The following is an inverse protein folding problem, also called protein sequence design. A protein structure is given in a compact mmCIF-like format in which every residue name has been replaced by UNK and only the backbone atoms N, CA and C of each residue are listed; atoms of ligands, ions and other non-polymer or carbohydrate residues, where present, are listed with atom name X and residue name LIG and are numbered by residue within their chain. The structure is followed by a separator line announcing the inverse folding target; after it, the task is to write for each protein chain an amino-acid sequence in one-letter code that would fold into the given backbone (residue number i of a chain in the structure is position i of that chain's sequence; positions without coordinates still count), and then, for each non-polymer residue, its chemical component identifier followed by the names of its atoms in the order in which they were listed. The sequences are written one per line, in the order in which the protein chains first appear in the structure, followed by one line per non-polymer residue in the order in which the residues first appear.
data_IF_961221666983
#
_entry.id   IF_961221666983
#
_cell.length_a   1.000
_cell.length_b   1.000
_cell.length_c   1.000
_cell.angle_alpha   90.00
_cell.angle_beta   90.00
_cell.angle_gamma   90.00
#
_symmetry.space_group_name_H-M   'P 1'
#
loop_
_entity.id
_entity.type
_entity.pdbx_description
1 polymer ?
#
# COMPACT_ATOMS: atom_id res chain seq x y z
N UNK A 1 -85.66 -52.83 -16.51
CA UNK A 1 -85.04 -50.98 -16.91
C UNK A 1 -84.39 -51.21 -15.33
N UNK A 2 -84.84 -51.25 -14.54
CA UNK A 2 -84.16 -50.67 -13.05
C UNK A 2 -82.85 -51.12 -12.73
N UNK A 3 -82.15 -52.63 -13.00
CA UNK A 3 -80.86 -53.06 -12.77
C UNK A 3 -80.52 -52.11 -13.79
N UNK A 4 -79.96 -51.69 -15.19
CA UNK A 4 -79.57 -50.89 -15.88
C UNK A 4 -78.94 -49.53 -15.18
N UNK A 5 -80.25 -48.78 -14.55
CA UNK A 5 -79.67 -47.68 -14.14
C UNK A 5 -79.23 -47.40 -13.00
N UNK A 6 -79.48 -48.42 -12.27
CA UNK A 6 -78.49 -48.72 -10.92
C UNK A 6 -76.84 -48.76 -10.87
N UNK A 7 -76.94 -50.01 -12.06
CA UNK A 7 -75.49 -49.90 -12.69
C UNK A 7 -74.86 -48.74 -13.42
N UNK A 8 -75.82 -47.65 -13.85
CA UNK A 8 -75.23 -46.60 -14.67
C UNK A 8 -75.06 -45.73 -13.65
N UNK A 9 -75.87 -45.46 -12.55
CA UNK A 9 -76.04 -44.61 -11.41
C UNK A 9 -74.13 -44.85 -10.45
N UNK A 10 -74.42 -46.13 -10.19
CA UNK A 10 -73.12 -46.42 -9.33
C UNK A 10 -71.62 -46.74 -10.47
N UNK A 11 -71.70 -46.33 -11.94
CA UNK A 11 -70.61 -46.20 -12.25
C UNK A 11 -70.42 -44.51 -12.50
N UNK A 12 -71.11 -43.51 -12.64
CA UNK A 12 -71.15 -42.14 -12.53
C UNK A 12 -70.95 -41.83 -11.20
N UNK A 13 -71.09 -42.65 -10.12
CA UNK A 13 -71.28 -41.90 -8.72
C UNK A 13 -69.32 -42.52 -7.88
N UNK A 14 -68.80 -43.51 -9.02
CA UNK A 14 -67.53 -44.07 -9.21
C UNK A 14 -66.54 -43.11 -9.66
N UNK A 15 -67.05 -42.62 -10.69
CA UNK A 15 -66.14 -41.67 -11.69
C UNK A 15 -65.94 -40.22 -11.08
N UNK A 16 -67.35 -39.75 -10.39
CA UNK A 16 -67.28 -38.20 -9.33
C UNK A 16 -66.89 -38.70 -8.22
N UNK A 17 -66.23 -39.93 -7.88
CA UNK A 17 -65.56 -40.27 -6.57
C UNK A 17 -63.99 -40.15 -6.65
N UNK A 18 -63.66 -40.03 -8.07
CA UNK A 18 -61.98 -39.83 -8.17
C UNK A 18 -61.58 -38.62 -7.56
N UNK A 19 -60.60 -38.94 -6.86
CA UNK A 19 -60.26 -38.09 -5.56
C UNK A 19 -58.97 -37.06 -6.75
N UNK A 20 -59.93 -35.68 -7.38
CA UNK A 20 -59.05 -35.01 -8.04
C UNK A 20 -57.66 -34.63 -7.33
N UNK A 21 -56.96 -35.28 -7.20
CA UNK A 21 -55.44 -34.92 -6.81
C UNK A 21 -54.98 -33.76 -7.54
N UNK A 22 -54.59 -32.99 -6.70
CA UNK A 22 -53.98 -31.33 -6.90
C UNK A 22 -52.41 -31.71 -7.22
N UNK A 23 -52.28 -32.06 -8.38
CA UNK A 23 -50.53 -32.35 -8.85
C UNK A 23 -50.26 -30.44 -8.75
N UNK A 24 -49.66 -30.33 -7.59
CA UNK A 24 -48.67 -28.89 -8.02
C UNK A 24 -47.42 -29.82 -8.41
N UNK A 25 -47.39 -29.22 -9.17
CA UNK A 25 -45.65 -28.95 -10.11
C UNK A 25 -45.00 -28.56 -9.06
N UNK A 26 -44.03 -29.21 -8.52
CA UNK A 26 -43.61 -29.54 -7.06
C UNK A 26 -41.99 -28.86 -7.15
N UNK A 27 -41.39 -29.35 -8.90
CA UNK A 27 -40.01 -28.82 -9.50
C UNK A 27 -39.87 -29.06 -10.81
N UNK A 28 -39.12 -28.23 -11.60
CA UNK A 28 -39.30 -28.04 -12.95
C UNK A 28 -37.82 -28.74 -13.40
N UNK A 29 -37.45 -29.82 -14.04
CA UNK A 29 -36.19 -30.54 -14.39
C UNK A 29 -35.95 -30.36 -15.74
N UNK A 30 -35.31 -29.89 -16.24
CA UNK A 30 -34.56 -29.87 -18.09
C UNK A 30 -33.76 -30.52 -17.65
N UNK A 31 -34.43 -31.76 -18.39
CA UNK A 31 -33.43 -33.16 -18.50
C UNK A 31 -32.50 -33.99 -17.42
N UNK A 32 -33.84 -33.97 -16.93
CA UNK A 32 -33.85 -34.85 -15.39
C UNK A 32 -35.44 -34.87 -15.42
N UNK A 33 -35.47 -36.22 -14.91
CA UNK A 33 -36.81 -36.76 -14.74
C UNK A 33 -37.16 -36.80 -13.06
N UNK A 34 -35.92 -36.67 -12.08
CA UNK A 34 -35.72 -36.02 -10.70
C UNK A 34 -34.88 -35.29 -10.02
N UNK A 35 -35.52 -33.92 -10.42
CA UNK A 35 -35.20 -32.70 -10.17
C UNK A 35 -35.19 -32.70 -8.95
N UNK A 36 -33.69 -32.30 -8.10
CA UNK A 36 -33.30 -32.51 -6.60
C UNK A 36 -33.43 -30.63 -6.06
N UNK A 37 -34.69 -29.64 -6.65
CA UNK A 37 -34.50 -28.31 -6.61
C UNK A 37 -35.27 -27.54 -7.29
N UNK A 38 -36.13 -26.71 -6.84
CA UNK A 38 -37.27 -26.11 -7.77
C UNK A 38 -36.64 -25.80 -9.51
N UNK A 39 -35.95 -25.38 -9.97
CA UNK A 39 -35.17 -25.64 -11.00
C UNK A 39 -34.02 -26.52 -11.51
N UNK A 40 -34.62 -28.08 -11.76
CA UNK A 40 -32.91 -28.56 -11.90
C UNK A 40 -32.48 -28.44 -13.27
N UNK A 41 -31.42 -28.06 -13.63
CA UNK A 41 -30.87 -27.92 -15.45
C UNK A 41 -29.91 -28.95 -14.85
N UNK A 42 -30.21 -30.33 -15.46
CA UNK A 42 -28.77 -31.19 -16.08
C UNK A 42 -28.68 -30.97 -17.50
N UNK A 43 -27.46 -30.55 -17.75
CA UNK A 43 -26.91 -30.39 -18.67
C UNK A 43 -26.07 -31.57 -19.61
N UNK A 44 -26.46 -31.90 -20.93
CA UNK A 44 -26.05 -33.33 -21.93
C UNK A 44 -24.49 -33.29 -21.53
N UNK A 45 -23.28 -32.32 -21.09
CA UNK A 45 -22.35 -32.72 -21.50
C UNK A 45 -21.83 -32.39 -19.90
N UNK A 46 -20.19 -31.98 -19.87
CA UNK A 46 -19.57 -32.17 -18.93
C UNK A 46 -18.34 -31.21 -18.99
N UNK A 47 -17.99 -30.76 -20.48
CA UNK A 47 -17.06 -29.87 -20.90
C UNK A 47 -17.22 -28.11 -21.48
N UNK A 48 -16.34 -27.60 -21.65
CA UNK A 48 -15.92 -26.55 -21.56
C UNK A 48 -16.54 -25.85 -22.94
N UNK A 49 -16.79 -26.64 -23.96
CA UNK A 49 -17.46 -26.65 -25.30
C UNK A 49 -19.06 -25.64 -25.41
N UNK A 50 -19.68 -26.42 -24.61
CA UNK A 50 -20.97 -26.21 -24.45
C UNK A 50 -21.68 -25.77 -23.14
N UNK A 51 -23.13 -25.21 -23.36
CA UNK A 51 -23.83 -24.30 -22.01
C UNK A 51 -24.69 -25.08 -21.59
N UNK A 52 -25.14 -24.83 -20.30
CA UNK A 52 -25.90 -25.51 -19.63
C UNK A 52 -26.96 -24.26 -19.41
N UNK A 53 -26.67 -22.99 -19.32
CA UNK A 53 -27.51 -21.77 -19.23
C UNK A 53 -26.94 -19.97 -20.18
N UNK A 54 -27.60 -19.75 -21.04
CA UNK A 54 -27.18 -18.51 -21.49
C UNK A 54 -28.23 -17.73 -21.43
N UNK A 55 -28.45 -16.67 -20.83
CA UNK A 55 -29.12 -15.11 -21.32
C UNK A 55 -28.81 -14.16 -22.50
N UNK A 56 -29.36 -14.10 -22.92
CA UNK A 56 -29.48 -13.21 -24.18
C UNK A 56 -30.64 -11.93 -23.96
N UNK A 57 -30.35 -10.44 -24.45
CA UNK A 57 -30.75 -9.55 -24.22
C UNK A 57 -31.56 -9.37 -25.49
N UNK A 58 -32.55 -8.48 -25.81
CA UNK A 58 -33.74 -8.53 -27.20
C UNK A 58 -32.15 -8.02 -28.13
N UNK A 59 -31.39 -7.44 -28.19
CA UNK A 59 -30.27 -7.81 -29.11
C UNK A 59 -29.64 -8.42 -29.40
N UNK A 60 -29.82 -9.73 -28.69
CA UNK A 60 -29.47 -11.16 -29.22
C UNK A 60 -27.27 -10.88 -28.45
N UNK A 61 -27.05 -9.83 -27.64
CA UNK A 61 -26.25 -10.06 -26.88
C UNK A 61 -26.03 -10.74 -25.92
N UNK A 62 -25.06 -11.81 -25.88
CA UNK A 62 -25.25 -12.71 -24.02
C UNK A 62 -24.91 -11.59 -23.18
N UNK A 63 -25.51 -11.83 -21.88
CA UNK A 63 -25.59 -11.18 -20.86
C UNK A 63 -24.82 -12.57 -19.98
N UNK A 64 -25.25 -13.40 -20.08
CA UNK A 64 -24.74 -14.63 -19.01
C UNK A 64 -24.26 -15.59 -19.61
N UNK A 65 -23.25 -16.28 -19.44
CA UNK A 65 -22.83 -17.58 -20.20
C UNK A 65 -22.34 -18.56 -18.62
N UNK A 66 -23.25 -19.69 -18.23
CA UNK A 66 -22.62 -20.83 -17.79
C UNK A 66 -21.83 -21.65 -18.95
N UNK A 67 -21.39 -22.41 -18.54
CA UNK A 67 -20.45 -23.49 -19.67
C UNK A 67 -20.73 -24.84 -18.65
N UNK A 68 -21.10 -26.20 -19.04
CA UNK A 68 -20.98 -27.06 -19.21
C UNK A 68 -20.23 -27.83 -17.97
N UNK A 69 -18.96 -27.03 -17.59
CA UNK A 69 -18.05 -27.31 -16.89
C UNK A 69 -18.22 -26.20 -15.60
N UNK A 70 -18.65 -25.67 -15.48
CA UNK A 70 -19.62 -24.45 -14.37
C UNK A 70 -18.82 -23.44 -14.41
N UNK A 71 -17.90 -23.13 -15.32
CA UNK A 71 -17.29 -21.65 -15.89
C UNK A 71 -18.32 -20.93 -16.18
N UNK A 72 -18.33 -19.77 -15.48
CA UNK A 72 -19.40 -18.50 -15.42
C UNK A 72 -18.87 -17.20 -16.03
N UNK A 73 -19.30 -16.49 -17.40
CA UNK A 73 -19.38 -15.27 -17.82
C UNK A 73 -19.89 -14.51 -17.69
N UNK A 74 -19.87 -13.39 -17.10
CA UNK A 74 -20.89 -12.04 -17.32
C UNK A 74 -20.42 -11.43 -18.43
N UNK A 75 -21.15 -11.61 -19.36
CA UNK A 75 -20.73 -10.55 -20.79
C UNK A 75 -19.90 -10.91 -21.72
N UNK A 76 -19.03 -12.24 -21.11
CA UNK A 76 -18.04 -13.33 -22.08
C UNK A 76 -18.42 -14.71 -22.16
N UNK A 77 -18.75 -15.01 -23.48
CA UNK A 77 -19.18 -16.44 -23.74
C UNK A 77 -18.37 -17.70 -23.94
N UNK A 78 -16.92 -17.36 -23.34
CA UNK A 78 -15.58 -18.29 -23.08
C UNK A 78 -14.84 -17.66 -21.79
N UNK A 79 -15.74 -17.67 -21.06
CA UNK A 79 -15.08 -17.74 -19.82
C UNK A 79 -13.85 -18.83 -19.07
N UNK A 80 -12.48 -18.07 -19.41
CA UNK A 80 -11.45 -18.88 -19.27
C UNK A 80 -11.01 -19.34 -17.22
N UNK A 81 -12.18 -18.43 -16.45
CA UNK A 81 -11.51 -19.09 -14.72
C UNK A 81 -13.22 -19.28 -14.72
N UNK A 82 -13.49 -19.46 -13.51
CA UNK A 82 -15.19 -20.18 -12.86
C UNK A 82 -15.73 -18.83 -12.72
N UNK A 83 -15.09 -17.59 -12.44
CA UNK A 83 -16.15 -16.09 -12.55
C UNK A 83 -15.20 -15.99 -13.78
N UNK A 84 -16.17 -15.18 -14.68
CA UNK A 84 -14.92 -14.63 -15.50
C UNK A 84 -15.61 -13.30 -15.61
N UNK A 85 -15.54 -11.97 -15.51
CA UNK A 85 -16.04 -10.77 -16.01
C UNK A 85 -15.14 -9.99 -16.71
N UNK A 86 -14.34 -10.31 -17.53
CA UNK A 86 -13.80 -9.60 -18.67
C UNK A 86 -14.36 -9.29 -19.78
N UNK A 87 -15.38 -8.98 -19.57
CA UNK A 87 -16.29 -8.94 -21.28
C UNK A 87 -15.36 -8.38 -22.24
N UNK A 88 -15.52 -8.65 -23.48
CA UNK A 88 -15.30 -7.98 -24.55
C UNK A 88 -16.04 -6.99 -25.06
N UNK A 89 -17.18 -6.89 -25.00
CA UNK A 89 -18.39 -6.52 -25.13
C UNK A 89 -18.98 -5.43 -23.74
N UNK A 90 -18.62 -3.89 -23.63
CA UNK A 90 -19.23 -3.37 -22.69
C UNK A 90 -18.74 -2.78 -21.78
N UNK A 91 -17.58 -3.05 -21.18
CA UNK A 91 -16.29 -2.10 -21.45
C UNK A 91 -15.91 -1.79 -19.39
N UNK A 92 -16.86 -2.33 -18.84
CA UNK A 92 -17.08 -1.91 -16.99
C UNK A 92 -16.89 -3.08 -16.14
N UNK A 93 -16.11 -3.92 -16.97
CA UNK A 93 -15.51 -4.90 -15.98
C UNK A 93 -15.25 -4.72 -13.96
N UNK A 94 -16.31 -3.93 -13.74
CA UNK A 94 -15.85 -4.10 -12.40
C UNK A 94 -17.07 -4.91 -11.40
N UNK A 95 -15.93 -5.13 -10.12
CA UNK A 95 -17.00 -5.80 -9.23
C UNK A 95 -16.63 -4.73 -8.04
N UNK A 96 -18.35 -4.17 -7.87
CA UNK A 96 -18.24 -3.99 -6.65
C UNK A 96 -18.45 -5.28 -5.26
N UNK A 97 -17.30 -4.27 -4.53
CA UNK A 97 -16.68 -5.29 -3.03
C UNK A 97 -18.52 -4.25 -2.15
N UNK A 98 -19.12 -5.23 -1.25
CA UNK A 98 -19.29 -4.29 0.11
C UNK A 98 -18.49 -4.54 1.30
N UNK A 99 -18.93 -3.95 2.43
CA UNK A 99 -18.83 -4.29 3.63
C UNK A 99 -19.28 -5.37 4.08
N UNK A 100 -18.56 -5.70 5.41
CA UNK A 100 -19.58 -6.91 6.18
C UNK A 100 -19.24 -6.61 7.59
N UNK A 101 -20.53 -7.28 8.81
CA UNK A 101 -19.77 -7.63 9.88
C UNK A 101 -19.63 -8.57 10.51
N UNK A 102 -19.20 -9.72 9.34
CA UNK A 102 -19.00 -11.01 10.19
C UNK A 102 -17.51 -11.15 9.76
N UNK A 103 -17.78 -11.80 11.33
CA UNK A 103 -16.00 -12.32 11.85
C UNK A 103 -15.54 -12.83 10.53
N UNK A 104 -14.17 -12.89 10.57
CA UNK A 104 -12.95 -13.69 9.48
C UNK A 104 -13.50 -15.01 9.66
N UNK A 105 -14.12 -15.57 10.44
CA UNK A 105 -13.96 -17.20 10.56
C UNK A 105 -15.68 -17.65 10.13
N UNK A 106 -16.37 -16.70 10.24
CA UNK A 106 -17.29 -16.80 9.71
C UNK A 106 -17.89 -16.64 8.38
N UNK A 107 -16.93 -15.29 7.45
CA UNK A 107 -16.76 -15.19 6.42
C UNK A 107 -16.01 -16.40 5.55
N UNK A 108 -15.02 -17.02 6.31
CA UNK A 108 -13.79 -18.16 5.44
C UNK A 108 -12.71 -17.07 4.98
N UNK A 109 -11.84 -17.74 5.02
CA UNK A 109 -10.33 -17.20 4.15
C UNK A 109 -10.68 -17.21 2.58
N UNK A 110 -10.14 -16.32 2.02
CA UNK A 110 -10.49 -15.53 0.75
C UNK A 110 -11.44 -14.87 0.87
N UNK A 111 -12.56 -14.16 1.56
CA UNK A 111 -13.25 -13.51 1.28
C UNK A 111 -12.90 -12.25 1.49
N UNK A 112 -13.04 -11.20 0.77
CA UNK A 112 -12.55 -9.80 0.59
C UNK A 112 -14.18 -8.79 1.09
N UNK A 113 -13.50 -7.70 1.50
CA UNK A 113 -14.38 -6.54 1.96
C UNK A 113 -13.98 -5.76 1.52
N UNK A 114 -14.70 -4.58 1.33
CA UNK A 114 -14.35 -3.07 1.57
C UNK A 114 -14.85 -2.41 3.02
N UNK A 115 -14.16 -1.64 2.98
CA UNK A 115 -14.15 -0.92 4.72
C UNK A 115 -14.33 0.24 4.38
N UNK A 116 -15.75 0.64 4.41
CA UNK A 116 -16.14 2.18 4.19
C UNK A 116 -15.28 3.49 4.82
N UNK A 117 -14.97 3.19 6.04
CA UNK A 117 -14.67 4.29 6.71
C UNK A 117 -13.34 4.33 6.68
N UNK A 118 -12.77 3.58 6.91
CA UNK A 118 -10.96 3.47 6.63
C UNK A 118 -10.68 3.55 4.52
N UNK A 119 -11.86 3.37 4.18
CA UNK A 119 -11.23 3.18 2.35
C UNK A 119 -10.51 2.27 2.28
N UNK A 120 -10.44 1.04 2.69
CA UNK A 120 -9.22 -0.37 2.82
C UNK A 120 -9.90 -1.33 2.01
N UNK A 121 -9.00 -2.12 1.65
CA UNK A 121 -9.70 -3.19 1.17
C UNK A 121 -9.21 -4.35 2.44
N UNK A 122 -9.66 -5.16 2.48
CA UNK A 122 -9.47 -6.16 3.96
C UNK A 122 -9.73 -7.29 3.19
N UNK A 123 -8.93 -8.52 3.59
CA UNK A 123 -9.05 -10.21 3.31
C UNK A 123 -8.83 -10.73 4.39
N UNK A 124 -9.73 -11.94 4.26
CA UNK A 124 -10.41 -12.64 5.23
C UNK A 124 -8.72 -13.82 5.11
N UNK A 125 -7.80 -14.43 6.22
CA UNK A 125 -7.38 -15.54 6.65
C UNK A 125 -7.97 -16.52 6.83
N UNK A 126 -9.25 -16.40 7.48
CA UNK A 126 -10.35 -17.12 8.39
C UNK A 126 -10.25 -17.44 9.70
N UNK A 127 -9.42 -16.37 10.22
CA UNK A 127 -9.09 -15.72 11.40
C UNK A 127 -9.13 -14.67 11.28
N UNK A 128 -9.06 -13.93 10.71
CA UNK A 128 -8.71 -12.02 11.41
C UNK A 128 -8.72 -11.72 9.85
N UNK A 129 -9.53 -10.32 10.01
CA UNK A 129 -9.38 -9.09 8.18
C UNK A 129 -8.19 -9.04 8.65
N UNK A 130 -7.59 -8.47 7.23
CA UNK A 130 -6.22 -8.12 6.79
C UNK A 130 -6.23 -6.78 6.23
N UNK A 131 -5.62 -6.03 5.69
CA UNK A 131 -5.20 -4.64 4.98
C UNK A 131 -4.84 -5.70 4.02
N UNK A 132 -5.09 -5.07 3.10
CA UNK A 132 -4.49 -5.32 1.64
C UNK A 132 -4.08 -4.05 0.74
N UNK A 133 -2.79 -3.22 1.55
CA UNK A 133 -2.47 -1.99 1.39
C UNK A 133 -1.75 -1.47 0.19
N UNK A 134 -1.49 -0.64 -0.59
CA UNK A 134 -0.99 -0.47 -2.10
C UNK A 134 -0.53 1.21 -1.36
N UNK A 135 1.19 0.74 -1.90
CA UNK A 135 2.09 1.96 -1.86
C UNK A 135 1.66 3.07 -0.74
N UNK A 136 2.26 2.62 0.35
CA UNK A 136 2.88 3.66 1.19
C UNK A 136 3.88 4.61 0.85
N UNK A 137 3.53 6.12 1.14
CA UNK A 137 4.47 7.38 1.00
C UNK A 137 5.89 6.77 1.61
N UNK A 138 7.05 6.61 1.24
CA UNK A 138 7.83 6.15 1.74
C UNK A 138 8.55 7.67 2.74
N UNK A 139 8.62 7.37 3.80
CA UNK A 139 9.65 8.78 4.31
C UNK A 139 10.87 9.04 4.53
N UNK A 140 10.81 10.45 3.52
CA UNK A 140 12.19 10.72 3.39
C UNK A 140 12.53 11.98 3.84
N UNK A 141 13.50 12.51 4.14
CA UNK A 141 13.64 13.98 4.69
C UNK A 141 14.76 14.40 3.55
N UNK A 142 14.51 15.46 3.01
CA UNK A 142 15.82 15.95 2.80
C UNK A 142 15.90 18.07 3.11
N UNK A 143 16.76 18.36 3.41
CA UNK A 143 16.99 19.53 3.92
C UNK A 143 18.18 19.84 4.39
N UNK A 144 18.28 21.46 3.93
CA UNK A 144 19.31 22.30 3.36
C UNK A 144 20.01 23.61 4.15
N UNK A 145 20.99 24.01 4.35
CA UNK A 145 21.56 25.34 5.38
C UNK A 145 21.84 26.49 4.37
N UNK A 146 21.33 26.67 3.21
CA UNK A 146 21.70 27.99 2.08
C UNK A 146 22.34 29.12 3.21
N UNK A 147 20.78 29.55 3.93
CA UNK A 147 20.81 31.03 4.70
C UNK A 147 20.74 30.48 5.85
N UNK A 148 20.87 30.08 6.74
CA UNK A 148 20.94 29.82 8.32
C UNK A 148 21.72 29.58 8.65
N UNK A 149 22.75 30.73 9.44
CA UNK A 149 23.96 30.58 10.45
C UNK A 149 23.72 29.58 11.67
N UNK A 150 24.43 28.44 11.21
CA UNK A 150 24.99 27.96 11.80
C UNK A 150 26.55 28.12 12.53
N UNK A 151 26.91 27.76 13.79
CA UNK A 151 28.28 28.23 14.41
C UNK A 151 28.64 27.16 15.14
N UNK A 152 29.58 26.60 14.65
CA UNK A 152 30.63 24.92 15.26
C UNK A 152 31.92 25.34 16.41
N UNK A 153 31.91 26.02 17.57
CA UNK A 153 33.14 26.40 18.19
C UNK A 153 34.10 25.71 17.91
N UNK A 154 35.20 25.90 18.00
CA UNK A 154 36.74 24.81 18.00
C UNK A 154 36.95 24.07 19.05
N UNK A 155 37.27 23.01 19.23
CA UNK A 155 37.18 21.84 20.03
C UNK A 155 35.99 21.52 21.13
N UNK A 156 35.02 21.83 20.11
CA UNK A 156 33.54 21.36 20.81
C UNK A 156 32.38 20.75 19.60
N UNK A 157 31.43 20.01 20.17
CA UNK A 157 30.92 18.83 19.80
C UNK A 157 29.44 19.99 19.65
N UNK A 158 28.93 19.52 18.42
CA UNK A 158 28.06 20.86 18.03
C UNK A 158 26.65 20.21 17.10
N UNK A 159 25.89 19.52 17.80
CA UNK A 159 24.54 19.02 17.13
C UNK A 159 24.29 20.47 15.92
N UNK A 160 23.93 19.72 14.48
CA UNK A 160 23.55 20.71 13.75
C UNK A 160 22.15 20.93 13.71
N UNK A 161 21.65 22.15 13.25
CA UNK A 161 20.13 22.56 13.35
C UNK A 161 20.03 23.74 12.33
N UNK A 162 19.15 24.48 12.73
CA UNK A 162 18.90 25.76 11.62
C UNK A 162 18.78 25.07 9.56
N UNK A 163 18.04 24.36 9.79
CA UNK A 163 18.23 23.31 7.92
C UNK A 163 16.45 24.27 7.97
N UNK A 164 16.69 24.17 6.88
CA UNK A 164 15.30 24.36 5.50
C UNK A 164 14.77 23.22 5.41
N UNK A 165 13.73 22.83 5.61
CA UNK A 165 13.23 21.15 5.17
C UNK A 165 12.82 21.37 3.64
N UNK A 166 12.93 20.78 2.58
CA UNK A 166 12.90 21.22 0.94
C UNK A 166 12.10 19.76 0.67
N UNK A 167 11.77 18.60 1.57
CA UNK A 167 11.41 17.47 1.40
C UNK A 167 11.36 16.89 2.60
N UNK A 168 9.86 16.41 3.53
CA UNK A 168 9.46 15.92 4.36
C UNK A 168 7.81 15.60 4.51
N UNK A 169 7.57 14.58 3.85
CA UNK A 169 6.22 14.25 3.98
C UNK A 169 5.46 14.29 4.83
N UNK A 170 5.75 13.59 5.76
CA UNK A 170 5.11 13.11 7.07
C UNK A 170 5.46 13.81 8.40
N UNK A 171 6.50 14.82 8.34
CA UNK A 171 6.83 15.89 9.35
C UNK A 171 7.61 15.21 10.26
N UNK A 172 8.45 14.25 9.60
CA UNK A 172 9.12 13.38 11.07
C UNK A 172 10.70 14.10 11.25
N UNK A 173 11.41 15.33 10.39
CA UNK A 173 12.41 15.96 11.17
C UNK A 173 12.10 17.47 11.30
N UNK A 174 12.92 17.71 12.69
CA UNK A 174 12.64 19.05 13.00
C UNK A 174 13.71 19.56 12.49
N UNK A 175 13.51 20.71 11.72
CA UNK A 175 14.79 21.55 11.05
C UNK A 175 15.48 22.31 11.92
N UNK A 176 14.98 23.00 13.00
CA UNK A 176 15.69 24.07 14.41
C UNK A 176 16.89 22.88 14.55
N UNK A 177 16.05 22.25 15.08
CA UNK A 177 17.28 21.15 15.68
C UNK A 177 18.31 20.03 15.12
N UNK A 178 17.59 19.88 13.98
CA UNK A 178 18.13 18.65 12.93
C UNK A 178 17.63 17.10 13.77
N UNK A 179 16.77 17.03 14.37
CA UNK A 179 16.12 16.00 15.10
C UNK A 179 15.27 15.52 13.78
N UNK A 180 15.64 13.94 13.33
CA UNK A 180 14.61 13.02 13.09
C UNK A 180 14.10 12.53 14.22
N UNK A 181 12.71 12.14 13.59
CA UNK A 181 11.82 10.73 14.59
C UNK A 181 11.34 10.01 13.53
N UNK A 182 12.27 8.84 13.68
CA UNK A 182 11.68 7.44 13.26
C UNK A 182 10.69 7.60 13.31
N UNK A 183 9.22 7.02 11.87
CA UNK A 183 7.91 6.73 11.75
C UNK A 183 7.37 5.15 12.06
N UNK A 184 9.12 4.29 11.81
CA UNK A 184 8.22 2.85 11.84
C UNK A 184 9.48 2.35 12.17
N UNK A 185 9.82 1.30 12.51
CA UNK A 185 11.22 0.39 12.71
C UNK A 185 11.65 -0.25 11.72
N UNK A 186 13.03 0.13 11.62
CA UNK A 186 13.64 -0.39 10.18
C UNK A 186 14.83 -0.03 10.06
N UNK A 187 15.53 0.16 8.44
CA UNK A 187 16.87 0.50 8.10
C UNK A 187 17.05 1.89 7.59
N UNK A 188 17.44 3.15 8.42
CA UNK A 188 17.13 3.84 7.80
C UNK A 188 18.44 4.58 7.30
N UNK A 189 18.86 5.13 6.18
CA UNK A 189 19.94 5.53 5.48
C UNK A 189 20.60 6.60 5.48
N UNK A 190 21.23 7.52 6.61
CA UNK A 190 21.20 8.80 6.71
C UNK A 190 22.53 9.46 6.10
N UNK A 191 22.54 10.72 5.74
CA UNK A 191 23.56 11.32 4.87
C UNK A 191 23.34 13.00 4.90
N UNK A 192 24.43 13.45 5.39
CA UNK A 192 24.67 14.94 5.86
C UNK A 192 26.49 15.30 4.61
N UNK A 193 26.10 16.37 3.79
CA UNK A 193 27.20 17.06 3.59
C UNK A 193 27.16 18.09 4.38
N UNK A 194 28.52 18.91 4.87
CA UNK A 194 28.94 19.95 5.20
C UNK A 194 29.67 20.71 4.80
N UNK A 195 29.73 22.07 4.86
CA UNK A 195 31.34 22.50 4.15
C UNK A 195 31.34 24.39 5.24
N UNK A 196 32.80 24.42 5.70
CA UNK A 196 32.36 25.41 6.73
C UNK A 196 33.14 26.46 5.77
N UNK A 197 32.28 27.70 6.24
CA UNK A 197 33.10 28.80 5.87
C UNK A 197 34.71 28.89 5.44
N UNK A 198 35.37 29.69 4.52
CA UNK A 198 36.65 29.38 3.98
C UNK A 198 37.06 30.84 5.71
N UNK A 199 38.02 29.92 5.77
CA UNK A 199 39.11 30.94 7.80
C UNK A 199 40.47 29.24 7.53
N UNK A 200 41.34 30.19 8.61
CA UNK A 200 42.29 29.26 8.89
C UNK A 200 42.01 28.36 9.15
N UNK A 201 42.45 27.21 9.22
CA UNK A 201 42.57 25.72 9.24
C UNK A 201 44.27 25.43 10.11
N UNK A 202 44.51 25.10 10.74
CA UNK A 202 45.61 24.47 11.69
C UNK A 202 46.24 23.38 11.32
N UNK A 203 47.37 23.31 11.26
CA UNK A 203 48.29 22.04 11.26
C UNK A 203 48.03 20.77 12.41
N UNK A 204 47.39 19.66 11.44
CA UNK A 204 47.40 18.13 12.54
C UNK A 204 45.84 18.53 13.10
N UNK A 205 45.32 19.33 12.84
CA UNK A 205 43.70 18.66 13.35
C UNK A 205 42.41 18.24 12.32
N UNK A 206 41.70 18.04 12.63
CA UNK A 206 40.55 17.40 11.62
C UNK A 206 38.93 17.70 12.32
N UNK A 207 38.19 17.42 11.16
CA UNK A 207 36.52 17.54 11.65
C UNK A 207 35.85 15.85 11.71
N UNK A 208 35.46 15.76 12.65
CA UNK A 208 34.50 14.41 12.79
C UNK A 208 33.13 15.27 12.74
N UNK A 209 32.00 14.03 11.26
CA UNK A 209 31.13 14.44 11.14
C UNK A 209 30.42 13.01 12.15
N UNK A 210 29.61 12.98 12.61
CA UNK A 210 28.65 11.96 13.34
C UNK A 210 27.31 11.96 13.19
N UNK A 211 26.44 10.33 12.99
CA UNK A 211 24.84 10.86 13.00
C UNK A 211 24.79 10.13 14.34
N UNK A 212 24.09 10.18 15.41
CA UNK A 212 23.94 10.33 16.67
C UNK A 212 22.26 9.31 16.59
N UNK A 213 21.93 8.11 17.15
CA UNK A 213 20.67 7.60 17.84
C UNK A 213 20.47 7.67 19.18
N UNK A 214 19.23 7.91 18.95
CA UNK A 214 18.54 7.70 20.44
C UNK A 214 19.24 6.38 21.31
N UNK A 215 19.00 5.35 20.43
CA UNK A 215 19.18 4.17 20.94
C UNK A 215 20.71 3.37 21.06
N UNK A 216 21.68 4.40 21.11
CA UNK A 216 23.00 4.28 21.29
C UNK A 216 24.14 4.03 19.74
N UNK A 217 22.79 3.63 18.57
CA UNK A 217 23.72 3.70 17.76
C UNK A 217 24.22 4.95 16.95
N UNK A 218 26.19 4.78 16.33
CA UNK A 218 26.70 5.75 15.63
C UNK A 218 26.97 5.65 14.17
N UNK A 219 27.01 6.73 13.71
CA UNK A 219 27.62 6.79 12.57
C UNK A 219 28.66 7.66 12.56
N UNK A 220 30.22 7.07 12.34
CA UNK A 220 31.28 8.53 12.27
C UNK A 220 32.32 8.28 10.96
N UNK A 221 32.26 9.41 11.03
CA UNK A 221 33.38 10.00 9.60
C UNK A 221 34.24 11.23 9.83
N UNK A 222 35.36 11.19 9.77
CA UNK A 222 36.69 11.55 9.88
C UNK A 222 37.21 12.64 8.63
N UNK A 223 37.67 13.78 8.38
CA UNK A 223 38.76 14.17 7.73
C UNK A 223 39.36 14.77 8.38
N UNK A 224 40.90 14.73 7.88
CA UNK A 224 42.17 15.26 8.64
C UNK A 224 43.06 16.19 7.67
N UNK A 225 43.60 17.47 8.70
CA UNK A 225 44.38 18.43 7.74
C UNK A 225 45.65 18.38 8.59
N UNK A 226 46.56 17.92 7.65
CA UNK A 226 47.91 17.92 8.27
C UNK A 226 48.75 18.81 8.08
N UNK A 227 48.71 19.81 7.36
CA UNK A 227 48.98 20.89 6.79
C UNK A 227 48.19 22.34 7.44
N UNK A 228 48.87 23.35 7.62
CA UNK A 228 48.21 24.65 7.87
C UNK A 228 47.93 25.43 6.69
N UNK A 229 46.61 25.70 6.41
CA UNK A 229 46.30 26.55 5.26
C UNK A 229 44.79 27.48 5.48
N UNK A 230 44.25 28.33 4.32
CA UNK A 230 43.03 28.62 4.82
C UNK A 230 42.04 28.08 3.28
N UNK A 231 41.20 27.01 3.73
CA UNK A 231 40.11 26.20 3.02
C UNK A 231 38.84 25.76 3.60
N UNK A 232 37.83 25.43 2.86
CA UNK A 232 36.51 25.04 3.43
C UNK A 232 37.02 23.64 4.28
N UNK A 233 37.13 23.63 5.66
CA UNK A 233 36.70 22.05 6.19
C UNK A 233 35.54 21.64 5.70
N UNK A 234 35.70 20.42 5.13
CA UNK A 234 34.18 20.01 5.14
C UNK A 234 34.64 17.95 5.49
N UNK A 235 33.06 17.70 5.74
CA UNK A 235 32.94 16.47 5.85
C UNK A 235 31.39 15.93 5.40
N UNK A 236 31.40 14.80 5.29
CA UNK A 236 30.65 14.32 4.17
C UNK A 236 30.17 12.54 4.78
N UNK A 237 29.16 12.95 5.85
CA UNK A 237 28.92 11.53 6.65
C UNK A 237 27.50 10.66 6.25
N UNK A 238 27.75 9.53 5.86
CA UNK A 238 26.79 8.44 5.55
C UNK A 238 27.03 7.35 5.74
N UNK A 239 25.74 6.57 6.51
CA UNK A 239 25.91 5.22 6.62
C UNK A 239 24.26 4.66 6.92
N UNK A 240 24.24 3.63 7.56
CA UNK A 240 22.91 3.09 7.73
C UNK A 240 22.84 2.67 9.21
N UNK A 241 21.68 2.91 9.94
CA UNK A 241 21.63 2.39 11.26
C UNK A 241 20.08 2.03 11.04
N UNK A 242 20.09 0.85 12.01
CA UNK A 242 18.60 0.07 12.30
C UNK A 242 18.20 0.99 13.82
N UNK A 243 16.13 1.54 13.81
CA UNK A 243 15.89 2.61 14.48
C UNK A 243 14.51 1.67 14.76
N UNK A 244 13.98 1.84 15.55
CA UNK A 244 12.82 1.26 15.95
C UNK A 244 12.21 2.46 16.00
N UNK A 245 10.67 2.29 15.59
CA UNK A 245 9.52 3.52 16.07
C UNK A 245 9.52 4.50 17.06
N UNK A 246 9.88 5.68 16.84
CA UNK A 246 10.44 6.62 17.67
C UNK A 246 11.65 6.85 18.08
N UNK A 247 12.45 6.17 17.39
CA UNK A 247 13.75 6.40 18.04
C UNK A 247 14.48 7.78 17.04
N UNK A 248 15.13 8.45 17.43
CA UNK A 248 15.46 9.67 17.34
C UNK A 248 17.33 9.60 16.37
N UNK A 249 17.46 10.41 14.98
CA UNK A 249 18.54 10.22 14.78
C UNK A 249 18.81 11.95 14.36
N UNK A 250 19.98 12.11 15.22
CA UNK A 250 20.59 13.71 14.52
C UNK A 250 21.98 13.85 14.07
N UNK A 251 22.45 14.77 13.29
CA UNK A 251 23.89 14.93 13.11
C UNK A 251 24.53 15.85 13.60
N UNK A 252 25.53 15.56 14.18
CA UNK A 252 26.46 16.62 14.97
C UNK A 252 28.10 16.68 13.92
N UNK A 253 28.73 17.73 14.52
CA UNK A 253 29.73 17.78 14.36
C UNK A 253 31.09 18.62 15.37
N UNK A 254 32.21 17.80 15.34
CA UNK A 254 33.44 18.23 15.79
C UNK A 254 34.37 18.72 15.23
N UNK A 255 35.33 19.52 15.56
CA UNK A 255 36.45 20.12 14.82
C UNK A 255 37.52 20.84 15.94
N UNK A 256 38.84 20.30 15.98
CA UNK A 256 39.78 21.25 16.43
C UNK A 256 40.49 22.19 15.36
N UNK A 257 40.08 23.11 14.35
CA UNK A 257 41.10 23.73 13.18
C UNK A 257 41.62 24.90 14.15
N UNK A 258 41.52 25.17 15.28
CA UNK A 258 42.24 26.09 15.99
C UNK A 258 41.22 26.97 15.93
N UNK A 259 40.30 27.49 15.23
CA UNK A 259 39.07 28.77 15.72
C UNK A 259 37.90 28.20 14.97
N UNK A 260 37.38 29.04 15.86
CA UNK A 260 35.36 28.90 15.70
C UNK A 260 35.02 28.91 14.12
N UNK A 261 34.22 28.06 13.65
CA UNK A 261 33.83 27.86 12.62
C UNK A 261 32.02 27.98 12.20
N UNK A 262 32.06 28.05 10.86
CA UNK A 262 30.48 28.33 10.55
C UNK A 262 30.32 27.85 9.76
N UNK A 263 29.11 26.99 9.41
CA UNK A 263 28.35 26.32 7.88
C UNK A 263 28.81 27.27 7.06
N UNK A 264 28.84 26.79 6.02
CA UNK A 264 29.06 28.03 4.78
C UNK A 264 27.49 28.40 4.21
N UNK A 265 27.45 29.33 4.13
CA UNK A 265 26.24 30.57 3.58
C UNK A 265 25.58 31.56 2.66
N UNK A 266 24.89 31.67 1.96
CA UNK A 266 24.77 32.59 0.75
C UNK A 266 25.18 33.92 1.25
N UNK A 267 26.59 34.10 0.83
CA UNK A 267 26.75 35.26 1.27
C UNK A 267 28.49 35.50 1.78
N UNK A 268 28.77 34.38 2.21
CA UNK A 268 29.97 34.16 2.87
C UNK A 268 31.34 33.96 2.06
N UNK A 269 31.06 34.36 0.17
CA UNK A 269 32.15 34.77 -0.68
C UNK A 269 32.12 36.59 -1.08
N UNK A 270 31.52 36.95 -0.41
CA UNK A 270 31.18 38.29 -0.86
C UNK A 270 30.47 38.65 -1.55
N UNK A 271 29.37 40.09 -2.23
CA UNK A 271 27.80 40.04 -3.02
C UNK A 271 28.41 39.65 -4.10
N UNK A 272 29.49 39.48 -5.12
CA UNK A 272 30.04 39.41 -6.42
C UNK A 272 29.90 37.58 -6.60
N UNK A 273 29.95 37.24 -5.24
CA UNK A 273 29.67 35.28 -5.76
C UNK A 273 28.99 34.49 -5.04
N UNK A 274 28.37 35.73 -4.26
CA UNK A 274 27.12 35.01 -3.05
C UNK A 274 26.37 33.90 -3.26
N UNK A 275 25.57 33.72 -4.85
CA UNK A 275 24.96 32.32 -5.64
C UNK A 275 25.74 31.55 -5.34
N UNK A 276 27.10 31.68 -4.94
CA UNK A 276 28.09 30.33 -5.62
C UNK A 276 28.15 29.44 -3.98
N UNK A 277 27.72 30.30 -3.18
CA UNK A 277 27.62 29.72 -1.37
C UNK A 277 26.53 28.45 -1.12
N UNK A 278 25.12 28.54 -2.65
CA UNK A 278 24.17 27.74 -2.12
C UNK A 278 24.70 26.36 -2.45
N UNK A 279 23.63 25.02 -1.78
CA UNK A 279 23.42 23.94 -1.13
C UNK A 279 24.56 23.11 -1.10
N UNK A 280 25.50 23.54 -0.74
CA UNK A 280 27.16 23.13 0.22
C UNK A 280 26.56 22.18 1.21
N UNK A 281 25.47 22.66 2.05
CA UNK A 281 24.91 22.10 2.67
C UNK A 281 23.71 21.55 3.33
N UNK A 282 23.82 19.92 2.97
CA UNK A 282 22.69 19.60 3.06
C UNK A 282 22.53 17.98 3.97
N UNK A 283 21.28 17.39 4.19
CA UNK A 283 20.82 16.18 4.81
C UNK A 283 19.73 15.46 3.91
N UNK A 284 19.98 14.26 3.97
CA UNK A 284 18.98 13.11 3.47
C UNK A 284 18.81 12.18 4.32
N UNK A 285 17.71 11.72 5.06
CA UNK A 285 17.26 10.75 5.92
C UNK A 285 16.36 9.89 4.93
N UNK A 286 16.37 8.37 4.47
CA UNK A 286 15.90 7.51 3.59
C UNK A 286 15.42 6.17 4.49
N UNK A 287 14.40 6.37 4.68
CA UNK A 287 14.08 4.71 4.85
C UNK A 287 13.69 3.45 3.75
N UNK A 288 14.99 2.77 4.18
CA UNK A 288 14.54 1.75 2.86
C UNK A 288 13.50 0.34 3.12
#
# INVERSE_FOLDING_TARGET
MKNKMFRYLMVITFLLSLPIVMVYAQSVGINTNNPTATLDILSQGDNGLTENIRINNSNNINLLTLLNNGYMGLGTISPAVRLDLRADLAGNNIIGIGNTNLAASTARAGAIKYVSDTKELHYSDGSQWLILEADMVRDCVIADNSYNLMVCPDNTTTQLGNWNTVYDPTGTFNASTGVFTAPKTGLYTATFSVHMAITSVGAGSYIEGQWIASNGETIKCTNSFPLPGGFMASIICSGTVFLDAGDTLYPQVFHNTGTDKHLRIYGDSGPVSAASDMYFNNISIVIQ
#
